data_IF_772182051696
#
_entry.id   IF_772182051696
#
_cell.length_a   1.000
_cell.length_b   1.000
_cell.length_c   1.000
_cell.angle_alpha   90.00
_cell.angle_beta   90.00
_cell.angle_gamma   90.00
#
_symmetry.space_group_name_H-M   'P 1'
#
loop_
_entity.id
_entity.type
_entity.pdbx_description
1 polymer ?
#
# COMPACT_ATOMS: atom_id res chain seq x y z
N UNK A 1 -1.42 4.18 -8.27
CA UNK A 1 -0.85 5.19 -8.05
C UNK A 1 0.11 5.71 -9.07
N UNK A 2 1.12 5.15 -9.22
CA UNK A 2 2.12 5.86 -10.46
C UNK A 2 1.79 5.87 -11.34
N UNK A 3 0.86 4.76 -12.33
CA UNK A 3 0.41 5.00 -13.85
C UNK A 3 -0.32 6.50 -13.66
N UNK A 4 -1.51 6.34 -12.61
CA UNK A 4 -2.72 7.48 -12.49
C UNK A 4 -1.69 9.13 -12.94
N UNK A 5 -0.52 8.93 -11.80
CA UNK A 5 -0.27 9.98 -11.44
C UNK A 5 0.45 10.49 -12.78
N UNK A 6 1.16 9.17 -13.99
CA UNK A 6 1.89 9.94 -14.96
C UNK A 6 1.27 10.12 -16.13
N UNK A 7 -0.34 9.10 -16.09
CA UNK A 7 -1.26 9.78 -17.10
C UNK A 7 -1.82 11.21 -17.11
N UNK A 8 -1.96 11.59 -15.80
CA UNK A 8 -2.47 12.91 -15.37
C UNK A 8 -1.25 13.83 -16.11
N UNK A 9 -0.27 13.31 -15.61
CA UNK A 9 0.69 14.86 -15.78
C UNK A 9 1.20 14.74 -17.69
N UNK A 10 1.08 13.71 -17.88
CA UNK A 10 1.45 13.71 -19.70
C UNK A 10 0.44 14.25 -20.06
N UNK A 11 -0.94 14.03 -19.79
CA UNK A 11 -1.96 14.93 -20.51
C UNK A 11 -1.65 16.39 -20.26
N UNK A 12 -1.24 17.06 -18.73
CA UNK A 12 -1.27 18.12 -18.43
C UNK A 12 -0.41 19.07 -19.36
N UNK A 13 0.86 17.99 -19.71
CA UNK A 13 1.96 18.40 -20.83
C UNK A 13 1.60 18.37 -22.24
N UNK A 14 0.39 18.41 -21.97
CA UNK A 14 -0.06 18.18 -23.67
C UNK A 14 0.09 17.11 -24.73
N UNK A 15 0.27 15.68 -24.09
CA UNK A 15 0.45 14.95 -24.22
C UNK A 15 -1.13 13.80 -24.22
N UNK A 16 -1.25 14.07 -25.71
CA UNK A 16 -3.24 13.34 -25.76
C UNK A 16 -3.23 11.88 -26.17
N UNK A 17 -1.80 11.06 -26.67
CA UNK A 17 -1.46 9.40 -27.15
C UNK A 17 -0.76 9.07 -25.81
N UNK A 18 -2.07 8.67 -24.62
CA UNK A 18 -1.28 7.73 -24.01
C UNK A 18 -2.16 6.58 -23.39
N UNK A 19 -2.31 5.53 -23.37
CA UNK A 19 -2.37 4.41 -22.97
C UNK A 19 -1.74 3.68 -21.61
N UNK A 20 -3.25 3.24 -20.92
CA UNK A 20 -2.43 2.39 -19.53
C UNK A 20 -3.25 0.65 -19.73
N UNK A 21 -2.41 -0.05 -19.50
CA UNK A 21 -2.48 -1.06 -19.33
C UNK A 21 -2.53 -1.60 -18.03
N UNK A 22 -3.74 -2.34 -17.64
CA UNK A 22 -3.63 -2.80 -16.08
C UNK A 22 -4.43 -4.15 -16.27
N UNK A 23 -3.77 -5.21 -15.70
CA UNK A 23 -4.16 -6.53 -15.31
C UNK A 23 -5.41 -6.85 -14.77
N UNK A 24 -5.51 -6.04 -14.23
CA UNK A 24 -7.18 -6.47 -13.68
C UNK A 24 -8.46 -5.84 -13.87
N UNK A 25 -9.30 -5.72 -13.28
CA UNK A 25 -10.81 -5.08 -13.63
C UNK A 25 -10.77 -3.50 -13.06
N UNK A 26 -10.10 -2.97 -12.46
CA UNK A 26 -10.26 -1.70 -12.07
C UNK A 26 -9.00 -0.75 -11.12
N UNK A 27 -8.80 0.09 -11.27
CA UNK A 27 -7.78 0.56 -10.72
C UNK A 27 -7.40 0.48 -9.16
N UNK A 28 -5.80 0.82 -8.94
CA UNK A 28 -6.05 1.19 -7.26
C UNK A 28 -4.79 0.11 -6.99
N UNK A 29 -4.07 -0.58 -7.31
CA UNK A 29 -2.80 -1.80 -7.33
C UNK A 29 -3.19 -2.40 -6.16
N UNK A 30 -2.02 -1.70 -5.46
CA UNK A 30 -2.02 -2.58 -3.25
C UNK A 30 -3.38 -2.18 -2.93
N UNK A 31 -4.32 -1.14 -3.01
CA UNK A 31 -5.22 -0.80 -2.59
C UNK A 31 -6.99 -1.75 -3.09
N UNK A 32 -6.59 -2.23 -4.26
CA UNK A 32 -7.46 -2.82 -4.88
C UNK A 32 -6.98 -4.70 -4.45
N UNK A 33 -5.91 -4.43 -4.66
CA UNK A 33 -5.51 -6.64 -4.25
C UNK A 33 -5.65 -6.81 -2.89
N UNK A 34 -5.58 -5.84 -1.76
CA UNK A 34 -4.96 -6.19 -0.42
C UNK A 34 -6.20 -5.69 0.48
N UNK A 35 -7.10 -6.24 0.68
CA UNK A 35 -8.72 -6.28 1.29
C UNK A 35 -8.49 -6.80 2.40
N UNK A 36 -7.75 -7.55 3.01
CA UNK A 36 -7.26 -8.22 4.74
C UNK A 36 -7.90 -6.96 5.62
N UNK A 37 -8.39 -7.81 6.62
CA UNK A 37 -8.94 -6.79 8.04
C UNK A 37 -7.82 -6.36 8.22
N UNK A 38 -7.92 -4.72 8.96
CA UNK A 38 -7.26 -3.90 9.39
C UNK A 38 -5.99 -3.01 8.43
N UNK A 39 -6.25 -3.48 7.30
CA UNK A 39 -5.41 -2.71 5.83
C UNK A 39 -5.45 -1.44 6.35
N UNK A 40 -4.23 -0.46 6.74
CA UNK A 40 -4.14 0.39 6.21
C UNK A 40 -2.90 1.29 5.56
N UNK A 41 -2.72 2.74 5.21
CA UNK A 41 -1.31 3.05 4.86
C UNK A 41 -0.74 3.42 6.16
N UNK A 42 1.02 3.29 6.20
CA UNK A 42 1.46 3.96 6.91
C UNK A 42 1.90 5.29 7.17
N UNK A 43 1.37 5.94 5.73
CA UNK A 43 1.47 7.09 5.65
C UNK A 43 0.36 8.09 6.09
N UNK A 44 0.20 9.35 6.40
CA UNK A 44 -0.67 9.65 6.58
C UNK A 44 -1.27 10.36 5.87
N UNK A 45 -3.02 10.05 5.89
CA UNK A 45 -3.61 9.77 4.59
C UNK A 45 -3.93 11.16 3.78
N UNK A 46 -3.50 12.27 4.65
CA UNK A 46 -3.65 13.62 3.79
C UNK A 46 -2.26 13.59 3.17
N UNK A 47 -1.54 13.40 3.68
CA UNK A 47 -0.49 13.23 2.56
C UNK A 47 -0.30 11.78 1.35
N UNK A 48 -0.94 11.15 1.53
CA UNK A 48 -1.51 9.74 0.66
C UNK A 48 -2.62 10.06 -0.15
N UNK A 49 -2.15 10.83 -0.68
CA UNK A 49 -3.05 11.72 -2.05
C UNK A 49 -2.27 12.71 -3.11
N UNK A 50 -2.25 12.52 -4.21
CA UNK A 50 -1.90 13.28 -5.35
C UNK A 50 -1.98 14.78 -4.98
N UNK A 51 -0.92 15.58 -5.34
CA UNK A 51 -0.86 16.92 -4.44
C UNK A 51 -1.71 17.68 -5.15
N UNK A 52 -2.34 17.54 -6.71
CA UNK A 52 -3.01 18.13 -7.46
C UNK A 52 -4.31 17.73 -7.10
N UNK A 53 -4.43 16.64 -6.65
CA UNK A 53 -6.28 15.94 -5.82
C UNK A 53 -6.12 15.64 -4.68
N UNK A 54 -6.11 16.60 -3.72
CA UNK A 54 -6.17 16.17 -2.32
C UNK A 54 -7.08 15.56 -1.58
N UNK A 55 -7.34 14.41 -0.54
CA UNK A 55 -8.85 14.43 -0.38
C UNK A 55 -9.09 14.85 1.13
N UNK A 56 -10.19 15.71 0.90
CA UNK A 56 -10.85 16.17 2.37
C UNK A 56 -11.52 15.34 3.06
N UNK A 57 -11.91 14.49 2.56
CA UNK A 57 -12.83 13.35 3.35
C UNK A 57 -12.20 12.11 3.81
N UNK A 58 -11.36 12.44 4.12
CA UNK A 58 -10.43 11.34 5.00
C UNK A 58 -11.00 10.97 6.20
N UNK A 59 -11.29 10.28 6.86
CA UNK A 59 -12.04 9.40 7.64
C UNK A 59 -11.16 9.58 9.02
N UNK A 60 -9.97 9.43 8.88
CA UNK A 60 -9.03 9.18 9.86
C UNK A 60 -7.77 9.81 9.64
N UNK A 61 -6.44 10.09 10.61
CA UNK A 61 -5.21 9.92 10.01
C UNK A 61 -4.22 8.98 9.32
N UNK A 62 -4.62 7.70 9.17
CA UNK A 62 -4.66 6.93 8.68
C UNK A 62 -5.57 5.74 8.07
N UNK A 63 -6.22 6.39 7.18
CA UNK A 63 -7.11 5.53 6.86
C UNK A 63 -7.52 4.10 6.34
N UNK A 64 -8.62 3.05 6.35
CA UNK A 64 -8.77 1.99 5.88
C UNK A 64 -8.27 1.82 4.59
N UNK A 65 -7.84 0.59 3.84
CA UNK A 65 -7.36 0.67 2.75
C UNK A 65 -8.55 0.77 1.63
N UNK A 66 -10.20 0.08 1.90
CA UNK A 66 -11.09 0.41 1.35
C UNK A 66 -11.40 1.93 0.85
N UNK A 67 -11.31 2.85 1.70
CA UNK A 67 -11.19 4.10 1.54
C UNK A 67 -10.22 4.89 1.32
N UNK A 68 -8.96 4.26 0.90
CA UNK A 68 -7.50 5.09 -0.21
C UNK A 68 -8.11 4.29 -1.45
N UNK A 69 -9.11 3.14 -1.62
CA UNK A 69 -9.60 2.53 -2.42
C UNK A 69 -10.25 3.27 -3.86
N UNK A 70 -11.39 4.03 -2.87
CA UNK A 70 -12.41 4.62 -3.13
C UNK A 70 -11.38 5.85 -3.88
N UNK A 71 -10.73 6.58 -3.09
CA UNK A 71 -10.23 7.65 -3.47
C UNK A 71 -9.31 7.70 -4.77
N UNK A 72 -8.65 6.42 -5.29
CA UNK A 72 -8.15 6.17 -6.51
C UNK A 72 -9.07 6.56 -7.54
N UNK A 73 -10.00 5.43 -7.30
CA UNK A 73 -11.44 5.11 -8.08
C UNK A 73 -11.87 6.52 -8.67
N UNK A 74 -12.16 7.72 -7.61
CA UNK A 74 -13.16 8.81 -8.07
C UNK A 74 -12.24 10.01 -8.19
N UNK A 75 -10.96 9.79 -7.81
CA UNK A 75 -9.62 10.39 -8.57
C UNK A 75 -9.36 9.98 -10.13
N UNK A 76 -9.63 8.87 -10.59
CA UNK A 76 -9.24 8.45 -11.97
C UNK A 76 -10.08 8.98 -13.04
N UNK A 77 -11.65 8.88 -12.37
CA UNK A 77 -12.65 9.45 -12.94
C UNK A 77 -13.06 11.05 -13.10
N UNK A 78 -12.97 11.56 -12.00
CA UNK A 78 -12.44 12.97 -11.81
C UNK A 78 -12.10 13.63 -12.89
N UNK A 79 -10.50 12.90 -12.72
CA UNK A 79 -9.16 13.62 -13.85
C UNK A 79 -9.99 12.61 -15.25
N UNK A 80 -10.66 11.91 -15.93
CA UNK A 80 -11.27 12.06 -17.12
C UNK A 80 -10.05 10.44 -17.59
N UNK A 81 -9.01 10.48 -16.68
CA UNK A 81 -8.60 9.16 -16.80
C UNK A 81 -8.92 7.78 -17.32
N UNK A 82 -9.90 7.67 -16.94
CA UNK A 82 -10.79 5.91 -16.93
C UNK A 82 -10.83 5.33 -18.26
N UNK A 83 -10.84 6.25 -19.46
CA UNK A 83 -10.80 6.12 -21.00
C UNK A 83 -9.42 6.25 -21.21
N UNK A 84 -8.56 5.86 -20.53
CA UNK A 84 -6.92 5.39 -21.21
C UNK A 84 -6.88 4.40 -21.22
N UNK A 85 -7.39 3.95 -20.32
CA UNK A 85 -6.77 2.66 -19.51
C UNK A 85 -7.47 1.47 -20.26
N UNK A 86 -6.83 0.59 -20.76
CA UNK A 86 -6.98 -1.24 -20.64
C UNK A 86 -6.94 -1.81 -20.06
N UNK A 87 -8.40 -1.94 -19.39
CA UNK A 87 -8.55 -3.17 -18.25
C UNK A 87 -8.22 -4.43 -18.83
N UNK A 88 -8.21 -5.57 -17.80
CA UNK A 88 -7.96 -6.94 -18.09
C UNK A 88 -7.07 -7.59 -19.27
N UNK A 89 -5.69 -6.48 -19.04
CA UNK A 89 -4.06 -6.32 -20.40
C UNK A 89 -3.33 -6.44 -19.64
N UNK A 90 -2.68 -7.99 -19.28
CA UNK A 90 -1.72 -7.71 -18.79
C UNK A 90 -0.24 -7.78 -19.46
N UNK A 91 0.25 -6.84 -19.70
CA UNK A 91 1.28 -7.16 -20.66
C UNK A 91 2.54 -7.79 -20.13
N UNK A 92 2.45 -8.88 -21.23
CA UNK A 92 4.04 -9.90 -20.94
C UNK A 92 4.62 -10.03 -21.66
N UNK A 93 5.21 -8.74 -22.29
CA UNK A 93 6.73 -8.54 -22.88
C UNK A 93 6.23 -7.56 -23.69
N UNK A 94 7.69 -7.00 -23.44
CA UNK A 94 7.54 -5.75 -24.07
C UNK A 94 9.28 -5.85 -24.76
N UNK A 95 9.67 -5.23 -25.88
CA UNK A 95 10.94 -5.36 -26.87
C UNK A 95 10.74 -3.88 -27.68
N UNK A 96 12.31 -3.39 -27.47
CA UNK A 96 12.88 -2.21 -28.56
C UNK A 96 12.89 -3.09 -30.00
N UNK A 97 12.71 -2.65 -30.69
CA UNK A 97 12.48 -2.91 -31.81
C UNK A 97 12.31 -1.54 -32.53
N UNK A 98 13.20 -1.09 -33.64
CA UNK A 98 12.63 -0.53 -34.93
C UNK A 98 12.69 0.74 -34.31
N UNK A 99 13.38 1.09 -33.47
CA UNK A 99 12.98 2.71 -32.74
C UNK A 99 11.76 3.13 -32.05
N UNK A 100 10.94 2.01 -31.60
CA UNK A 100 9.79 1.44 -30.80
C UNK A 100 9.62 0.71 -29.61
N UNK A 101 9.00 0.75 -28.85
CA UNK A 101 8.28 -0.30 -28.15
C UNK A 101 7.69 -1.66 -28.87
N UNK A 102 7.71 -2.70 -28.86
CA UNK A 102 6.38 -3.68 -29.07
C UNK A 102 6.16 -4.02 -27.87
N UNK A 103 4.90 -4.44 -27.72
CA UNK A 103 4.38 -4.67 -26.29
C UNK A 103 3.25 -5.86 -26.84
N UNK A 104 3.02 -6.86 -25.98
CA UNK A 104 1.96 -7.95 -26.18
C UNK A 104 1.40 -7.90 -24.85
N UNK A 105 0.16 -8.23 -24.36
CA UNK A 105 -0.69 -8.80 -23.83
C UNK A 105 -0.93 -9.90 -23.44
N UNK A 106 -1.17 -10.70 -22.30
CA UNK A 106 -1.71 -12.02 -22.02
C UNK A 106 -2.90 -12.35 -22.83
N UNK A 107 -3.49 -11.34 -23.48
CA UNK A 107 -4.55 -11.86 -24.16
C UNK A 107 -4.52 -12.09 -25.86
N UNK A 108 -2.95 -11.65 -26.14
CA UNK A 108 -2.24 -11.91 -27.98
C UNK A 108 -2.69 -11.11 -28.13
N UNK A 109 -3.29 -9.46 -27.68
CA UNK A 109 -2.89 -8.36 -28.12
C UNK A 109 -1.71 -7.69 -28.63
N UNK A 110 -1.91 -7.06 -29.57
CA UNK A 110 -0.02 -6.29 -29.81
C UNK A 110 -0.42 -4.74 -29.59
N UNK A 111 0.56 -3.68 -29.08
CA UNK A 111 0.99 -2.63 -29.45
C UNK A 111 2.00 -1.81 -29.61
N UNK A 112 2.53 -0.74 -29.64
CA UNK A 112 3.62 -0.28 -29.87
C UNK A 112 3.81 1.42 -28.82
N UNK A 113 4.62 1.40 -29.12
CA UNK A 113 4.63 3.14 -28.13
C UNK A 113 6.28 3.43 -28.34
N UNK A 114 6.26 4.79 -28.14
CA UNK A 114 7.84 5.74 -28.83
C UNK A 114 7.96 5.38 -27.13
N UNK A 115 7.31 5.65 -26.20
CA UNK A 115 7.81 5.62 -24.60
C UNK A 115 7.25 4.23 -24.17
N UNK A 116 8.07 3.67 -22.98
CA UNK A 116 7.37 2.70 -22.13
C UNK A 116 7.73 3.35 -20.56
N UNK A 117 6.70 3.00 -19.65
CA UNK A 117 6.70 3.68 -18.35
C UNK A 117 6.04 2.56 -17.18
N UNK A 118 6.92 1.99 -16.89
CA UNK A 118 6.86 0.75 -16.14
C UNK A 118 6.39 1.29 -14.68
N UNK A 119 4.77 1.19 -14.13
CA UNK A 119 3.85 1.38 -13.31
C UNK A 119 3.51 0.50 -12.52
N UNK A 120 4.41 -1.00 -12.93
CA UNK A 120 3.58 -2.34 -11.97
C UNK A 120 4.04 -2.40 -10.66
N UNK A 121 4.93 -1.34 -9.88
CA UNK A 121 4.66 -1.83 -8.51
C UNK A 121 5.39 -2.80 -8.12
N UNK A 122 6.06 -2.91 -6.94
CA UNK A 122 6.98 -3.53 -6.69
C UNK A 122 6.27 -5.12 -5.53
N UNK A 123 5.68 -5.10 -5.11
CA UNK A 123 4.80 -5.47 -3.72
C UNK A 123 3.22 -6.20 -4.41
N UNK A 124 3.08 -6.90 -5.55
CA UNK A 124 1.99 -7.19 -5.91
C UNK A 124 1.61 -9.01 -6.39
N UNK A 125 3.35 -9.54 -6.66
CA UNK A 125 3.08 -10.60 -6.37
C UNK A 125 3.36 -11.72 -5.07
N UNK A 126 2.46 -12.28 -4.80
CA UNK A 126 2.80 -13.11 -3.04
C UNK A 126 3.55 -14.21 -3.40
N UNK A 127 4.37 -13.94 -2.76
CA UNK A 127 5.29 -15.16 -2.15
C UNK A 127 4.71 -16.13 -1.06
N UNK A 128 4.45 -17.47 -1.76
CA UNK A 128 3.61 -18.80 -0.69
C UNK A 128 5.01 -18.92 -0.11
N UNK A 129 4.43 -19.28 1.22
CA UNK A 129 6.27 -20.02 1.79
C UNK A 129 5.71 -21.61 1.64
N UNK A 130 7.10 -21.79 1.12
CA UNK A 130 7.20 -23.51 0.73
C UNK A 130 7.52 -24.16 2.62
N UNK A 131 6.14 -24.33 2.68
CA UNK A 131 5.85 -25.14 4.09
C UNK A 131 5.11 -26.51 3.62
N UNK A 132 6.08 -27.75 3.90
CA UNK A 132 5.47 -28.91 4.33
C UNK A 132 3.88 -29.23 4.64
N UNK A 133 3.42 -30.08 3.82
CA UNK A 133 2.29 -30.14 3.97
C UNK A 133 0.87 -29.00 4.14
N UNK A 134 1.52 -27.72 3.53
CA UNK A 134 0.46 -27.06 3.35
C UNK A 134 -0.77 -27.36 2.81
N UNK A 135 -0.38 -27.70 1.32
CA UNK A 135 -1.69 -28.33 0.69
C UNK A 135 -2.54 -29.10 1.03
N UNK A 136 -2.35 -29.93 2.24
CA UNK A 136 -2.68 -30.79 2.78
C UNK A 136 -3.78 -30.32 4.21
N UNK A 137 -3.39 -28.87 4.31
CA UNK A 137 -4.60 -28.28 5.02
C UNK A 137 -5.69 -28.88 5.18
N UNK A 138 -6.68 -28.85 5.73
CA UNK A 138 -8.06 -29.25 5.86
C UNK A 138 -8.94 -27.80 5.82
N UNK A 139 -8.23 -27.02 6.41
CA UNK A 139 -8.90 -25.73 6.75
C UNK A 139 -8.49 -24.86 5.47
N UNK A 140 -9.11 -23.31 5.69
CA UNK A 140 -8.53 -22.57 4.25
C UNK A 140 -7.24 -22.06 4.67
N UNK A 141 -6.85 -21.76 3.86
CA UNK A 141 -4.93 -21.23 3.13
C UNK A 141 -5.35 -19.91 2.57
N UNK A 142 -5.02 -18.23 2.51
CA UNK A 142 -5.37 -17.23 2.41
C UNK A 142 -4.16 -16.98 2.08
N UNK A 143 -3.26 -16.36 1.25
CA UNK A 143 -2.65 -14.98 1.51
C UNK A 143 -3.02 -13.59 1.88
N UNK A 144 -2.52 -12.91 2.52
CA UNK A 144 -2.80 -11.41 2.64
C UNK A 144 -3.44 -11.29 1.82
N UNK A 145 -2.21 -11.00 0.50
CA UNK A 145 -2.90 -10.22 -1.04
C UNK A 145 -3.89 -10.93 -1.48
N UNK A 146 -4.17 -11.75 -1.17
CA UNK A 146 -5.66 -12.47 -1.71
C UNK A 146 -6.77 -12.68 -1.01
N UNK A 147 -7.27 -11.91 -0.08
CA UNK A 147 -7.58 -12.18 1.11
C UNK A 147 -9.08 -12.34 0.56
N UNK A 148 -10.18 -13.29 1.27
CA UNK A 148 -11.13 -13.74 0.65
C UNK A 148 -12.01 -13.32 1.50
N UNK A 149 -13.07 -11.93 1.64
CA UNK A 149 -13.79 -11.67 1.95
C UNK A 149 -14.99 -12.19 2.58
N UNK A 150 -15.01 -13.46 2.04
CA UNK A 150 -16.61 -14.68 2.38
C UNK A 150 -16.07 -15.27 3.94
N UNK A 151 -14.46 -14.62 4.34
CA UNK A 151 -14.17 -15.72 5.68
C UNK A 151 -14.99 -14.93 6.99
N UNK A 152 -15.67 -15.67 7.99
CA UNK A 152 -16.21 -15.40 9.10
C UNK A 152 -15.30 -15.85 10.13
N UNK A 153 -14.63 -14.72 10.02
CA UNK A 153 -13.23 -14.67 11.07
C UNK A 153 -13.51 -15.17 12.64
N UNK A 154 -14.64 -14.89 12.69
CA UNK A 154 -15.46 -14.56 13.99
C UNK A 154 -15.65 -16.39 14.86
N UNK A 155 -15.78 -16.66 13.75
CA UNK A 155 -16.11 -18.43 13.81
C UNK A 155 -15.03 -19.30 13.92
N UNK A 156 -13.71 -18.98 13.20
CA UNK A 156 -12.68 -19.72 13.03
C UNK A 156 -11.15 -19.37 14.23
N UNK A 157 -10.83 -20.51 14.17
CA UNK A 157 -9.49 -20.20 14.61
C UNK A 157 -8.40 -20.18 14.00
N UNK A 158 -7.55 -18.88 13.72
CA UNK A 158 -7.06 -18.24 12.77
C UNK A 158 -5.21 -18.69 13.23
N UNK A 159 -4.40 -18.97 12.61
CA UNK A 159 -3.17 -18.64 12.10
C UNK A 159 -2.45 -18.01 11.18
N UNK A 160 -1.88 -17.04 11.80
CA UNK A 160 -1.03 -16.12 11.23
C UNK A 160 0.17 -16.12 11.34
N UNK A 161 0.99 -16.35 9.68
CA UNK A 161 2.64 -16.80 9.39
C UNK A 161 2.66 -15.27 8.84
N UNK A 162 3.81 -14.67 9.95
CA UNK A 162 4.84 -13.58 9.42
C UNK A 162 4.42 -12.39 9.97
N UNK A 163 5.35 -11.90 10.72
CA UNK A 163 5.18 -10.41 11.52
C UNK A 163 6.23 -9.12 10.52
N UNK A 164 6.31 -8.88 9.33
CA UNK A 164 5.50 -7.46 8.57
C UNK A 164 4.33 -6.96 8.95
N UNK A 165 4.85 -5.47 8.27
CA UNK A 165 3.67 -4.52 8.63
C UNK A 165 2.39 -5.17 8.63
N UNK A 166 2.01 -6.14 7.21
CA UNK A 166 0.78 -7.04 7.07
C UNK A 166 0.60 -7.88 8.33
N UNK A 167 1.32 -8.49 8.75
CA UNK A 167 1.37 -9.26 9.69
C UNK A 167 0.80 -8.86 10.76
N UNK A 168 1.19 -7.67 11.73
CA UNK A 168 1.13 -6.79 12.53
C UNK A 168 -0.63 -6.16 12.51
N UNK A 169 -0.83 -5.37 10.92
CA UNK A 169 -2.15 -4.59 10.84
C UNK A 169 -3.17 -6.28 10.93
N UNK A 170 -3.01 -7.35 10.66
CA UNK A 170 -3.80 -8.45 9.89
C UNK A 170 -3.58 -8.71 11.91
N UNK A 171 -3.22 -9.61 12.85
CA UNK A 171 -3.07 -9.84 14.25
C UNK A 171 -3.56 -8.84 14.93
N UNK A 172 -3.33 -7.56 14.34
CA UNK A 172 -4.35 -6.49 15.48
C UNK A 172 -5.82 -6.52 15.23
N UNK A 173 -6.39 -6.39 13.94
CA UNK A 173 -7.19 -6.59 13.64
C UNK A 173 -8.15 -7.97 13.87
N UNK A 174 -7.31 -9.10 14.09
CA UNK A 174 -7.99 -10.07 14.12
C UNK A 174 -8.08 -10.17 16.03
N UNK A 175 -7.35 -9.97 16.69
CA UNK A 175 -7.16 -10.19 18.03
C UNK A 175 -8.85 -9.35 18.66
N UNK A 176 -9.39 -10.26 19.15
CA UNK A 176 -10.63 -9.89 20.11
C UNK A 176 -11.79 -10.18 19.04
N UNK A 177 -11.12 -10.57 17.91
CA UNK A 177 -12.47 -11.28 17.21
C UNK A 177 -13.07 -12.84 16.31
N UNK A 178 -11.24 -13.10 16.00
CA UNK A 178 -11.22 -14.42 16.08
C UNK A 178 -11.18 -15.65 17.46
N UNK A 179 -11.81 -16.57 17.03
CA UNK A 179 -12.49 -17.43 17.89
C UNK A 179 -10.91 -17.97 19.03
N UNK A 180 -10.10 -18.34 17.80
CA UNK A 180 -8.17 -18.27 18.65
C UNK A 180 -7.54 -17.38 17.52
N UNK A 181 -6.73 -16.97 17.88
CA UNK A 181 -5.40 -16.56 16.91
C UNK A 181 -4.02 -16.72 17.69
N UNK A 182 -3.39 -17.57 16.13
CA UNK A 182 -2.01 -17.97 16.59
C UNK A 182 -0.89 -17.44 15.83
N UNK A 183 -0.41 -16.38 16.23
CA UNK A 183 1.18 -16.05 15.28
C UNK A 183 2.15 -16.70 15.50
N UNK A 184 2.52 -17.21 14.21
CA UNK A 184 3.88 -17.76 13.89
C UNK A 184 4.93 -16.87 13.50
N UNK A 185 6.17 -16.38 14.48
CA UNK A 185 6.79 -15.66 14.39
C UNK A 185 7.86 -16.14 14.14
N UNK A 186 8.80 -15.55 12.96
CA UNK A 186 9.93 -16.21 12.65
C UNK A 186 11.26 -15.13 12.97
N UNK A 187 11.20 -13.85 13.22
CA UNK A 187 11.91 -12.60 13.24
C UNK A 187 11.19 -11.84 14.11
N UNK A 188 11.00 -11.40 15.27
CA UNK A 188 10.15 -9.75 16.06
C UNK A 188 10.79 -8.84 15.04
N UNK A 189 9.90 -7.78 15.20
CA UNK A 189 9.75 -6.56 14.32
C UNK A 189 9.45 -5.47 15.27
N UNK A 190 10.49 -4.04 15.22
CA UNK A 190 10.08 -2.89 15.99
C UNK A 190 8.73 -2.37 15.50
N UNK A 191 7.93 -2.51 16.43
CA UNK A 191 6.41 -1.95 16.10
C UNK A 191 6.45 -0.31 17.13
N UNK A 192 6.15 0.65 16.45
CA UNK A 192 5.39 1.89 17.27
C UNK A 192 4.44 2.10 17.17
N UNK A 193 3.65 2.05 18.47
CA UNK A 193 2.08 2.61 18.63
C UNK A 193 1.73 3.45 17.65
N UNK A 194 1.58 4.18 16.94
CA UNK A 194 0.38 5.17 16.39
C UNK A 194 -1.04 4.97 16.57
N UNK A 195 -1.73 6.08 17.73
CA UNK A 195 -2.83 6.12 17.37
C UNK A 195 -3.11 6.65 16.00
N UNK A 196 -4.33 6.27 15.94
CA UNK A 196 -5.36 6.51 14.46
C UNK A 196 -6.99 6.81 14.45
N UNK A 197 -6.69 7.79 15.46
CA UNK A 197 -8.77 8.22 15.99
C UNK A 197 -9.38 8.51 14.67
N UNK A 198 -10.12 8.43 14.89
CA UNK A 198 -11.19 8.97 13.75
C UNK A 198 -11.40 10.39 14.07
N UNK A 199 -11.22 11.43 12.85
CA UNK A 199 -12.00 12.65 12.34
C UNK A 199 -13.18 13.09 12.89
N UNK A 200 -13.86 14.14 13.52
CA UNK A 200 -15.10 14.24 13.98
C UNK A 200 -15.74 14.70 12.23
N UNK A 201 -16.25 14.43 12.26
CA UNK A 201 -17.66 14.77 10.80
C UNK A 201 -17.25 16.69 10.60
N UNK A 202 -17.07 17.74 11.56
CA UNK A 202 -16.77 18.85 11.31
C UNK A 202 -15.55 19.12 10.63
N UNK A 203 -14.81 18.09 10.85
CA UNK A 203 -13.28 18.03 10.23
C UNK A 203 -12.82 18.05 8.74
N UNK A 204 -13.94 16.93 8.26
CA UNK A 204 -14.11 16.40 7.07
C UNK A 204 -14.76 17.67 6.11
N UNK A 205 -16.42 18.46 6.48
CA UNK A 205 -16.65 19.93 6.43
C UNK A 205 -15.87 20.94 6.51
N UNK A 206 -14.95 21.23 7.17
CA UNK A 206 -14.08 22.11 7.36
C UNK A 206 -13.11 21.60 5.96
N UNK A 207 -12.47 21.09 5.45
CA UNK A 207 -11.73 20.96 4.59
C UNK A 207 -12.25 20.52 3.23
N UNK A 208 -13.41 20.55 3.37
CA UNK A 208 -14.50 20.43 2.05
C UNK A 208 -15.11 22.12 1.64
N UNK A 209 -15.26 22.74 2.37
CA UNK A 209 -15.47 24.01 2.28
C UNK A 209 -14.11 25.23 2.48
N UNK A 210 -12.87 24.49 2.58
CA UNK A 210 -11.56 25.57 2.62
C UNK A 210 -10.65 24.82 2.14
N UNK A 211 -10.92 24.85 0.88
CA UNK A 211 -9.59 24.35 0.32
C UNK A 211 -7.72 24.61 0.44
N UNK A 212 -8.15 25.71 0.33
CA UNK A 212 -6.46 25.93 0.88
C UNK A 212 -6.03 25.63 2.22
N UNK A 213 -7.08 25.46 3.04
CA UNK A 213 -6.52 24.51 4.37
C UNK A 213 -6.35 23.14 4.23
N UNK A 214 -6.96 22.47 3.01
CA UNK A 214 -6.62 21.26 2.66
C UNK A 214 -5.44 21.38 2.54
N UNK A 215 -4.99 22.11 1.07
CA UNK A 215 -3.84 21.80 0.77
C UNK A 215 -2.32 22.24 1.75
N UNK A 216 -2.66 23.60 2.45
CA UNK A 216 -1.70 23.93 3.72
C UNK A 216 -1.48 22.61 4.57
N UNK A 217 -2.64 21.76 4.58
CA UNK A 217 -2.63 20.30 5.71
C UNK A 217 -1.80 18.97 4.89
N UNK A 218 -1.91 19.33 3.33
CA UNK A 218 -1.09 18.05 2.50
C UNK A 218 0.15 18.45 2.46
N UNK A 219 0.84 19.71 2.65
CA UNK A 219 1.97 19.88 2.32
C UNK A 219 2.80 19.93 4.24
N UNK A 220 1.94 20.30 4.89
CA UNK A 220 2.36 20.22 6.12
C UNK A 220 2.90 18.81 6.57
N UNK A 221 1.78 17.41 6.09
CA UNK A 221 2.56 16.07 6.44
C UNK A 221 3.26 15.66 5.28
N UNK A 222 3.52 16.35 4.34
CA UNK A 222 4.39 16.11 3.40
C UNK A 222 5.73 16.36 3.76
N UNK A 223 5.98 17.31 4.61
CA UNK A 223 7.24 17.89 5.03
C UNK A 223 7.54 17.33 6.59
N UNK A 224 6.94 16.65 6.91
CA UNK A 224 7.03 16.23 8.19
C UNK A 224 6.92 14.86 8.06
N UNK A 225 6.75 13.94 6.16
CA UNK A 225 7.60 12.67 6.33
C UNK A 225 8.54 12.80 5.92
N UNK A 226 8.72 13.66 5.08
CA UNK A 226 10.66 14.15 4.67
C UNK A 226 11.84 14.58 5.20
N UNK A 227 11.20 15.06 6.60
CA UNK A 227 11.36 15.51 7.35
C UNK A 227 12.03 13.93 8.25
N UNK A 228 11.11 13.23 8.65
CA UNK A 228 11.47 12.38 9.81
C UNK A 228 11.95 11.14 8.86
N UNK A 229 11.21 10.60 8.26
CA UNK A 229 11.24 8.95 7.67
C UNK A 229 12.54 9.47 6.08
N UNK A 230 12.67 10.45 5.52
CA UNK A 230 13.48 10.55 4.10
C UNK A 230 14.67 10.53 4.89
N UNK A 231 15.10 11.47 6.24
CA UNK A 231 15.67 11.86 6.91
C UNK A 231 16.58 10.89 7.67
N UNK A 232 15.81 9.78 8.03
CA UNK A 232 16.17 8.36 9.08
C UNK A 232 16.61 7.32 8.26
N UNK A 233 16.01 7.28 6.81
CA UNK A 233 16.66 6.12 5.94
C UNK A 233 18.28 6.82 5.09
N UNK A 234 18.19 7.82 4.96
CA UNK A 234 19.62 8.01 4.19
C UNK A 234 20.57 8.65 4.89
N UNK A 235 20.19 8.77 6.28
CA UNK A 235 21.24 9.91 7.56
C UNK A 235 20.89 9.22 8.51
N UNK A 236 20.93 7.93 8.77
CA UNK A 236 20.71 7.68 10.22
C UNK A 236 21.60 8.13 11.22
N UNK A 237 22.53 8.86 11.20
CA UNK A 237 23.40 9.42 12.10
C UNK A 237 22.92 10.39 12.84
N UNK A 238 22.22 11.42 12.19
CA UNK A 238 21.68 12.23 12.35
C UNK A 238 20.35 12.81 13.51
N UNK A 239 19.72 11.49 13.58
CA UNK A 239 18.58 11.21 14.51
C UNK A 239 18.72 11.01 15.84
N UNK A 240 17.52 10.88 16.50
CA UNK A 240 17.67 10.34 18.13
C UNK A 240 17.97 9.03 18.21
N UNK A 241 17.65 8.29 17.42
CA UNK A 241 18.10 6.83 17.18
C UNK A 241 19.96 6.74 17.91
N UNK A 242 20.66 7.64 17.36
CA UNK A 242 22.07 7.79 17.81
C UNK A 242 21.87 7.93 19.77
N UNK A 243 20.94 7.79 19.86
CA UNK A 243 21.03 7.87 22.11
C UNK A 243 20.35 6.71 22.52
N UNK A 244 20.03 5.94 21.25
CA UNK A 244 19.12 4.02 22.18
C UNK A 244 19.80 3.27 22.39
N UNK A 245 21.83 3.75 21.71
CA UNK A 245 22.45 2.72 21.85
C UNK A 245 23.26 2.81 23.22
N UNK A 246 23.21 4.27 23.59
CA UNK A 246 23.74 4.40 24.91
C UNK A 246 22.88 4.05 25.90
N UNK A 247 21.70 3.43 25.91
CA UNK A 247 21.03 2.69 27.32
C UNK A 247 20.65 1.12 26.87
N UNK A 248 21.03 0.42 26.52
CA UNK A 248 21.14 -1.35 26.53
C UNK A 248 21.95 -1.91 27.71
N UNK A 249 21.49 -2.41 28.66
CA UNK A 249 22.28 -2.60 29.90
C UNK A 249 22.94 -3.61 29.33
N UNK A 250 24.42 -3.70 29.59
CA UNK A 250 25.34 -5.19 28.96
C UNK A 250 24.86 -5.78 30.26
N UNK A 251 24.37 -6.79 30.17
CA UNK A 251 23.72 -7.91 30.83
C UNK A 251 23.39 -9.12 30.51
N UNK A 252 24.29 -10.19 30.07
CA UNK A 252 24.02 -11.65 30.20
C UNK A 252 24.87 -12.37 29.37
N UNK A 253 25.75 -12.22 29.48
CA UNK A 253 26.86 -12.96 28.66
C UNK A 253 28.36 -13.39 29.62
N UNK A 254 28.07 -14.67 30.60
CA UNK A 254 29.05 -14.96 30.86
C UNK A 254 28.72 -15.59 32.38
N UNK A 255 28.35 -16.82 32.26
CA UNK A 255 28.66 -17.72 33.17
C UNK A 255 28.12 -19.30 32.58
N UNK A 256 28.71 -20.00 31.60
CA UNK A 256 29.02 -21.25 31.32
C UNK A 256 30.67 -21.90 31.02
N UNK A 257 31.46 -22.30 32.17
CA UNK A 257 32.74 -22.74 31.85
C UNK A 257 33.74 -22.42 33.21
N UNK A 258 33.30 -23.96 33.84
CA UNK A 258 34.14 -24.57 35.08
C UNK A 258 33.32 -25.68 35.54
#
# INVERSE_FOLDING_TARGET
MSGLCMAHKLREAGHGDVVIFEKADEVGGTWRENRYPGITCDVPSRFYSYSFAPNPDWSMGFSPGAEIQDYFVRTTDQLGLRGLIRFGEEVTEARWQDGRWRLRTATGSEDEADVLVTAAGILHHPKIPDIPGLQTFAGRVVHSARWDPSIDVERCRVGVIGTGSTGVQLTTALAGRARHLTLFQRTPQWVLPVPNRRYPASTRWVFRHIPPLNRLAHGFYQRLIEAIFAKAVVAPRLGALGRLRAGAPESAAGRAGS
#
